data_IF_366653130159
#
_entry.id   IF_366653130159
#
_cell.length_a   1.000
_cell.length_b   1.000
_cell.length_c   1.000
_cell.angle_alpha   90.00
_cell.angle_beta   90.00
_cell.angle_gamma   90.00
#
_symmetry.space_group_name_H-M   'P 1'
#
loop_
_entity.id
_entity.type
_entity.pdbx_description
1 polymer ?
#
# COMPACT_ATOMS: atom_id res chain seq x y z
N UNK A 1 16.79 -1.34 19.23
CA UNK A 1 17.00 -1.54 18.17
C UNK A 1 18.10 -0.96 16.91
N UNK A 2 18.41 0.61 17.31
CA UNK A 2 19.64 1.16 17.07
C UNK A 2 20.84 0.05 17.22
N UNK A 3 20.85 -0.44 18.08
CA UNK A 3 22.47 -1.45 18.84
C UNK A 3 22.43 -2.33 17.70
N UNK A 4 21.17 -2.99 17.14
CA UNK A 4 21.19 -4.09 16.26
C UNK A 4 21.44 -3.65 14.83
N UNK A 5 21.23 -2.42 14.51
CA UNK A 5 21.66 -2.02 13.06
C UNK A 5 20.35 -1.50 12.58
N UNK A 6 19.50 -1.43 13.24
CA UNK A 6 17.98 -1.53 12.24
C UNK A 6 17.64 0.19 13.03
N UNK A 7 17.18 0.67 12.30
CA UNK A 7 16.59 1.74 11.21
C UNK A 7 17.55 3.29 10.90
N UNK A 8 18.63 1.93 10.12
CA UNK A 8 19.45 3.22 9.21
C UNK A 8 18.97 3.63 8.15
N UNK A 9 19.32 4.55 7.14
CA UNK A 9 18.34 5.16 5.84
C UNK A 9 19.21 5.37 5.41
N UNK A 10 20.19 5.43 4.15
CA UNK A 10 20.16 5.52 3.17
C UNK A 10 19.59 6.21 2.28
N UNK A 11 19.89 7.60 1.63
CA UNK A 11 18.72 8.10 0.61
C UNK A 11 18.73 8.75 -0.01
N UNK A 12 19.10 8.88 -1.89
CA UNK A 12 18.98 10.37 -2.41
C UNK A 12 17.75 10.86 -2.37
N UNK A 13 18.28 12.21 -2.26
CA UNK A 13 16.05 12.85 -1.66
C UNK A 13 16.61 14.17 -2.92
N UNK A 14 15.37 14.60 -3.29
CA UNK A 14 15.13 15.88 -4.72
C UNK A 14 15.01 16.90 -3.95
N UNK A 15 15.84 18.05 -3.44
CA UNK A 15 15.47 19.58 -3.68
C UNK A 15 14.52 20.39 -4.29
N UNK A 16 14.22 20.75 -3.67
CA UNK A 16 12.91 21.82 -4.60
C UNK A 16 13.28 22.83 -5.67
N UNK A 17 14.52 22.69 -5.62
CA UNK A 17 15.67 23.39 -6.56
C UNK A 17 16.16 22.47 -7.80
N UNK A 18 16.11 20.87 -7.35
CA UNK A 18 16.25 19.97 -8.69
C UNK A 18 17.74 19.45 -8.72
N UNK A 19 18.19 19.76 -7.26
CA UNK A 19 19.40 19.11 -7.27
C UNK A 19 18.94 18.08 -6.03
N UNK A 20 19.87 17.09 -6.45
CA UNK A 20 19.87 16.11 -4.86
C UNK A 20 21.26 15.95 -4.38
N UNK A 21 20.45 15.68 -2.97
CA UNK A 21 21.70 15.33 -2.36
C UNK A 21 21.36 13.58 -1.90
N UNK A 22 22.28 13.50 -0.96
CA UNK A 22 22.22 11.89 -0.32
C UNK A 22 22.58 11.99 1.71
N UNK A 23 21.33 11.34 1.80
CA UNK A 23 21.32 11.56 3.16
C UNK A 23 21.22 10.32 3.91
N UNK A 24 21.57 10.45 5.14
CA UNK A 24 21.99 9.67 5.89
C UNK A 24 21.52 9.21 7.02
N UNK A 25 20.34 8.87 7.40
CA UNK A 25 19.19 9.12 8.76
C UNK A 25 18.93 8.09 9.65
N UNK A 26 18.84 8.06 10.81
CA UNK A 26 18.96 6.95 11.85
C UNK A 26 17.74 7.53 12.67
N UNK A 27 16.62 6.48 12.71
CA UNK A 27 15.31 6.47 13.03
C UNK A 27 14.51 5.21 13.75
N UNK A 28 15.81 4.39 14.93
CA UNK A 28 15.25 3.21 14.83
C UNK A 28 13.54 3.69 15.42
N UNK A 29 13.28 3.98 16.28
CA UNK A 29 12.46 4.35 16.93
C UNK A 29 10.85 4.66 16.70
N UNK A 30 10.99 5.74 15.10
CA UNK A 30 10.11 5.63 14.23
C UNK A 30 9.73 4.78 13.28
N UNK A 31 10.86 3.83 12.49
CA UNK A 31 10.79 2.66 11.90
C UNK A 31 10.30 1.52 12.56
N UNK A 32 10.33 1.10 14.26
CA UNK A 32 9.63 0.30 14.90
C UNK A 32 8.12 0.38 14.92
N UNK A 33 7.99 1.71 15.24
CA UNK A 33 6.56 1.91 15.65
C UNK A 33 5.55 2.01 14.12
N UNK A 34 6.48 2.39 12.86
CA UNK A 34 5.57 2.43 11.79
C UNK A 34 5.31 0.70 11.17
N UNK A 35 6.37 0.38 11.53
CA UNK A 35 6.07 -1.12 11.19
C UNK A 35 4.88 -2.16 12.12
N UNK A 36 4.61 -1.51 13.22
CA UNK A 36 3.87 -1.79 14.11
C UNK A 36 2.65 -1.33 13.95
N UNK A 37 2.45 -0.34 13.68
CA UNK A 37 1.15 0.29 13.09
C UNK A 37 0.87 0.02 11.46
N UNK A 38 1.32 -0.28 10.50
CA UNK A 38 1.10 -0.95 9.05
C UNK A 38 0.91 -2.33 9.42
N UNK A 39 1.26 -3.14 10.29
CA UNK A 39 0.97 -4.42 10.80
C UNK A 39 -0.33 -4.50 11.52
N UNK A 40 -0.55 -3.47 12.33
CA UNK A 40 -2.73 -3.08 12.61
C UNK A 40 -3.47 -2.85 11.51
N UNK A 41 -2.48 -1.88 10.59
CA UNK A 41 -3.74 -1.27 9.61
C UNK A 41 -3.97 -2.34 8.60
N UNK A 42 -2.64 -3.31 8.13
CA UNK A 42 -3.37 -4.83 7.10
C UNK A 42 -4.40 -5.89 7.88
N UNK A 43 -4.28 -5.54 8.84
CA UNK A 43 -4.99 -6.61 9.83
C UNK A 43 -6.39 -5.54 10.08
N UNK A 44 -6.79 -4.54 10.22
CA UNK A 44 -8.05 -3.87 10.52
C UNK A 44 -8.74 -3.14 9.82
N UNK A 45 -7.86 -2.21 8.46
CA UNK A 45 -8.66 -1.57 7.38
C UNK A 45 -8.79 -2.82 6.43
N UNK A 46 -10.04 -2.02 6.15
CA UNK A 46 -10.76 -2.36 4.79
C UNK A 46 -10.12 -2.18 3.77
N UNK A 47 -9.85 -2.91 2.53
CA UNK A 47 -8.82 -2.99 1.35
C UNK A 47 -8.82 -1.68 0.87
N UNK A 48 -10.30 -1.31 0.24
CA UNK A 48 -10.07 -0.03 -0.50
C UNK A 48 -9.85 1.38 0.24
N UNK A 49 -9.73 1.54 1.64
CA UNK A 49 -9.54 2.37 2.71
C UNK A 49 -8.05 2.12 2.42
N UNK A 50 -7.35 0.64 2.73
CA UNK A 50 -5.98 0.78 2.98
C UNK A 50 -5.03 1.32 1.69
N UNK A 51 -5.78 1.09 0.44
CA UNK A 51 -5.61 1.56 -1.03
C UNK A 51 -5.30 2.91 -1.06
N UNK A 52 -6.36 3.72 -0.98
CA UNK A 52 -6.73 5.27 -1.12
C UNK A 52 -5.57 5.82 0.12
N UNK A 53 -5.73 5.22 1.43
CA UNK A 53 -5.32 6.34 2.10
C UNK A 53 -3.44 6.09 1.77
N UNK A 54 -2.59 5.07 1.41
CA UNK A 54 -1.78 5.07 0.99
C UNK A 54 -1.25 6.22 -0.81
N UNK A 55 -2.15 6.45 -1.36
CA UNK A 55 -1.93 7.68 -2.15
C UNK A 55 -1.97 9.26 -1.19
N UNK A 56 -2.75 9.16 -0.37
CA UNK A 56 -3.22 10.14 0.77
C UNK A 56 -1.56 10.51 1.40
N UNK A 57 -1.17 9.54 1.51
CA UNK A 57 0.10 9.47 3.13
C UNK A 57 1.07 10.17 2.10
N UNK A 58 1.66 9.89 0.44
CA UNK A 58 2.28 10.23 -0.12
C UNK A 58 2.28 11.83 -0.30
N UNK A 59 1.20 12.09 -0.78
CA UNK A 59 1.03 13.67 -0.76
C UNK A 59 0.88 14.39 0.46
N UNK A 60 0.60 13.70 1.56
CA UNK A 60 0.44 14.57 2.89
C UNK A 60 2.17 14.19 3.51
N UNK A 61 3.30 13.53 2.76
CA UNK A 61 4.22 13.58 2.86
C UNK A 61 5.04 14.86 2.63
N UNK A 62 4.83 14.90 1.42
CA UNK A 62 4.94 16.51 0.07
C UNK A 62 4.46 17.34 0.88
N UNK A 63 3.55 17.40 1.85
CA UNK A 63 2.95 18.92 2.25
C UNK A 63 3.86 19.07 3.47
N UNK A 64 4.21 18.42 4.18
CA UNK A 64 5.31 18.17 5.42
C UNK A 64 6.71 18.25 5.03
N UNK A 65 7.23 17.85 3.69
CA UNK A 65 8.49 17.92 3.28
C UNK A 65 8.67 19.59 2.65
N UNK A 66 7.85 20.00 1.95
CA UNK A 66 7.95 21.43 1.39
C UNK A 66 7.13 22.27 2.56
N UNK A 67 7.69 22.31 3.58
CA UNK A 67 6.91 22.80 4.90
C UNK A 67 5.52 23.24 5.29
N UNK A 68 4.37 22.98 4.18
CA UNK A 68 3.78 22.99 4.17
C UNK A 68 2.63 22.51 5.21
N UNK A 69 2.97 22.94 6.46
CA UNK A 69 2.28 22.01 7.84
C UNK A 69 0.86 23.06 7.95
N UNK A 70 0.90 23.75 8.00
CA UNK A 70 -0.65 24.45 8.17
C UNK A 70 -1.16 24.81 6.81
N UNK A 71 -1.19 23.93 5.93
CA UNK A 71 -1.94 24.28 4.50
C UNK A 71 -3.05 23.31 4.94
N UNK A 72 -4.68 24.11 4.07
CA UNK A 72 -5.80 23.86 4.02
C UNK A 72 -6.13 22.03 3.90
N UNK A 73 -4.79 21.86 2.19
CA UNK A 73 -4.94 20.69 1.87
C UNK A 73 -4.00 19.27 3.12
N UNK A 74 -3.11 19.81 3.53
CA UNK A 74 -2.63 18.99 5.02
C UNK A 74 -3.78 18.94 5.66
N UNK A 75 -4.18 20.00 6.72
CA UNK A 75 -5.55 19.64 7.61
C UNK A 75 -6.40 18.69 7.04
N UNK A 76 -7.14 18.69 5.86
CA UNK A 76 -8.32 18.13 5.05
C UNK A 76 -7.41 16.58 5.21
N UNK A 77 -6.09 16.01 4.80
CA UNK A 77 -5.91 15.01 4.92
C UNK A 77 -5.26 14.30 5.89
N UNK A 78 -5.26 15.20 7.16
CA UNK A 78 -5.45 14.89 8.48
C UNK A 78 -6.58 14.16 8.90
N UNK A 79 -7.46 14.80 9.15
CA UNK A 79 -8.75 14.48 8.91
C UNK A 79 -9.17 13.26 8.38
N UNK A 80 -8.89 12.99 7.07
CA UNK A 80 -9.39 11.62 6.12
C UNK A 80 -8.48 10.48 7.32
N UNK A 81 -7.14 10.88 7.37
CA UNK A 81 -6.21 9.84 8.03
C UNK A 81 -6.68 9.49 9.71
N UNK A 82 -6.91 10.39 10.05
CA UNK A 82 -7.79 10.41 11.54
C UNK A 82 -8.80 9.57 11.61
N UNK A 83 -9.65 10.29 10.71
CA UNK A 83 -10.79 8.91 10.35
C UNK A 83 -11.20 7.62 10.31
N UNK A 84 -9.65 6.94 9.72
CA UNK A 84 -9.32 5.77 9.01
C UNK A 84 -8.89 5.32 10.58
N UNK A 85 -8.32 5.69 11.48
CA UNK A 85 -7.56 5.56 12.64
C UNK A 85 -8.55 5.07 14.14
N UNK A 86 -10.09 5.48 13.62
CA UNK A 86 -11.17 5.13 14.89
C UNK A 86 -11.05 4.01 15.27
N UNK A 87 -10.41 2.67 14.68
CA UNK A 87 -10.82 1.43 14.99
C UNK A 87 -9.56 0.58 15.10
N UNK A 88 -8.19 1.27 14.93
CA UNK A 88 -7.11 0.80 14.79
C UNK A 88 -6.42 0.91 16.04
N UNK A 89 -6.75 -0.38 16.71
CA UNK A 89 -6.25 -0.79 18.18
C UNK A 89 -5.77 -2.28 18.19
N UNK A 90 -4.69 -2.18 19.10
CA UNK A 90 -4.19 -3.59 19.02
C UNK A 90 -3.11 -3.70 19.57
N UNK A 91 -2.47 -5.10 19.72
CA UNK A 91 -1.09 -5.39 20.23
C UNK A 91 -0.46 -6.09 18.68
N UNK A 92 1.10 -5.44 18.55
CA UNK A 92 1.87 -5.87 18.05
C UNK A 92 3.35 -6.66 18.42
N UNK A 93 3.66 -7.58 18.01
CA UNK A 93 4.91 -8.04 18.79
C UNK A 93 6.19 -7.91 17.87
N UNK A 94 6.81 -7.22 17.81
CA UNK A 94 7.99 -7.15 16.91
C UNK A 94 9.46 -7.85 17.76
N UNK A 95 10.23 -8.53 16.93
CA UNK A 95 11.64 -8.95 16.98
C UNK A 95 12.85 -8.26 16.04
N UNK A 96 13.68 -7.58 17.15
CA UNK A 96 14.86 -7.08 16.69
C UNK A 96 15.88 -8.57 16.07
N UNK A 97 16.78 -8.55 15.04
CA UNK A 97 17.58 -9.46 15.05
C UNK A 97 18.27 -8.84 13.94
N UNK A 98 19.45 -8.83 13.99
CA UNK A 98 20.66 -8.58 13.25
C UNK A 98 20.03 -7.47 12.21
N UNK A 99 20.00 -5.93 12.42
CA UNK A 99 19.46 -5.25 11.37
C UNK A 99 18.04 -5.37 10.85
N UNK A 100 17.56 -6.30 11.14
CA UNK A 100 16.04 -6.24 11.15
C UNK A 100 15.16 -6.37 11.88
N UNK A 101 13.57 -5.53 11.00
CA UNK A 101 12.35 -5.79 12.09
C UNK A 101 11.33 -6.57 11.65
N UNK A 102 11.01 -7.63 12.34
CA UNK A 102 9.98 -8.53 12.22
C UNK A 102 8.92 -8.67 12.40
N UNK A 103 7.67 -8.74 12.22
CA UNK A 103 6.50 -9.06 13.12
C UNK A 103 6.24 -10.10 13.39
N UNK A 104 6.10 -10.47 14.72
CA UNK A 104 5.91 -12.24 15.36
C UNK A 104 4.80 -12.39 15.61
N UNK A 105 3.79 -11.37 15.92
CA UNK A 105 2.53 -11.52 16.26
C UNK A 105 1.61 -10.45 16.30
N UNK A 106 0.17 -10.15 15.87
CA UNK A 106 -0.31 -9.22 16.09
C UNK A 106 -1.90 -9.94 16.33
N UNK A 107 -2.42 -8.88 17.27
CA UNK A 107 -3.76 -8.91 17.93
C UNK A 107 -4.95 -7.56 17.55
N UNK A 108 -6.09 -7.68 17.48
CA UNK A 108 -6.83 -6.64 17.74
C UNK A 108 -8.15 -6.98 18.15
N UNK A 109 -9.17 -6.40 18.55
CA UNK A 109 -10.45 -6.41 18.38
C UNK A 109 -11.17 -5.95 17.45
N UNK A 110 -10.99 -5.24 16.40
CA UNK A 110 -11.57 -4.98 15.19
C UNK A 110 -10.86 -5.96 13.82
N UNK A 111 -9.57 -6.57 14.35
CA UNK A 111 -9.90 -7.17 13.06
C UNK A 111 -10.50 -8.12 11.95
N UNK A 112 -9.57 -8.07 10.87
CA UNK A 112 -11.28 -8.33 9.66
C UNK A 112 -10.53 -9.82 9.53
N UNK A 113 -9.42 -10.00 9.67
CA UNK A 113 -8.96 -11.33 9.65
C UNK A 113 -9.67 -12.25 10.31
N UNK A 114 -10.77 -13.42 9.32
CA UNK A 114 -11.10 -14.51 9.57
C UNK A 114 -10.80 -15.73 9.71
N UNK A 115 -10.47 -16.20 10.28
CA UNK A 115 -9.75 -17.93 10.12
C UNK A 115 -10.87 -18.75 9.31
N UNK A 116 -11.65 -18.55 9.87
CA UNK A 116 -13.08 -19.73 9.29
C UNK A 116 -13.36 -19.23 7.44
N UNK A 117 -12.86 -17.86 7.11
CA UNK A 117 -13.06 -18.03 6.04
C UNK A 117 -11.75 -17.71 5.16
N UNK A 118 -10.70 -17.35 5.81
CA UNK A 118 -9.35 -17.82 5.27
C UNK A 118 -8.29 -18.63 5.11
N UNK A 119 -8.97 -19.72 5.85
CA UNK A 119 -8.46 -21.33 5.53
C UNK A 119 -9.15 -21.95 4.39
N UNK A 120 -8.02 -23.00 3.99
CA UNK A 120 -8.09 -23.88 2.62
C UNK A 120 -8.21 -25.06 3.18
N UNK A 121 -8.60 -25.09 4.59
CA UNK A 121 -8.98 -26.65 5.52
C UNK A 121 -10.47 -26.73 5.47
N UNK A 122 -10.14 -28.14 6.34
CA UNK A 122 -11.96 -28.35 6.36
C UNK A 122 -12.45 -27.77 7.26
N UNK A 123 -12.07 -26.64 7.63
CA UNK A 123 -12.94 -25.43 8.88
C UNK A 123 -13.01 -24.64 7.72
N UNK A 124 -13.00 -24.70 6.42
CA UNK A 124 -13.35 -23.74 5.52
C UNK A 124 -14.90 -23.46 5.61
N UNK A 125 -15.39 -22.54 5.92
CA UNK A 125 -17.02 -21.72 6.04
C UNK A 125 -16.98 -20.62 4.59
N UNK A 126 -15.71 -20.61 3.41
CA UNK A 126 -15.95 -19.54 2.35
C UNK A 126 -16.62 -20.39 1.43
N UNK A 127 -17.97 -19.84 0.47
CA UNK A 127 -18.71 -20.13 -0.53
C UNK A 127 -17.84 -19.93 -1.98
N UNK A 128 -16.70 -20.99 -2.06
CA UNK A 128 -15.74 -20.81 -3.55
C UNK A 128 -16.78 -20.76 -4.45
N UNK A 129 -17.45 -21.39 -5.02
CA UNK A 129 -18.62 -21.26 -6.26
C UNK A 129 -19.20 -19.38 -6.52
N UNK A 130 -19.22 -19.06 -5.63
CA UNK A 130 -19.47 -17.64 -5.37
C UNK A 130 -17.71 -16.89 -6.56
N UNK A 131 -16.80 -17.30 -6.16
CA UNK A 131 -15.62 -16.42 -6.66
C UNK A 131 -15.98 -16.66 -8.28
N UNK A 132 -16.63 -17.74 -8.84
CA UNK A 132 -16.74 -18.13 -10.15
C UNK A 132 -17.74 -16.71 -11.00
N UNK A 133 -18.68 -16.96 -10.40
CA UNK A 133 -19.52 -15.48 -10.96
C UNK A 133 -18.83 -14.02 -10.35
N UNK A 134 -18.41 -13.77 -9.37
CA UNK A 134 -17.57 -12.75 -8.70
C UNK A 134 -16.53 -11.82 -10.63
N UNK A 135 -15.61 -13.08 -10.83
CA UNK A 135 -14.32 -13.76 -12.19
C UNK A 135 -15.04 -13.20 -12.87
N UNK A 136 -16.48 -13.76 -13.29
CA UNK A 136 -17.22 -13.74 -14.73
C UNK A 136 -17.47 -12.17 -14.88
N UNK A 137 -18.10 -11.49 -13.43
CA UNK A 137 -18.70 -10.14 -13.95
C UNK A 137 -17.55 -8.95 -13.71
N UNK A 138 -16.31 -8.94 -12.69
CA UNK A 138 -15.38 -7.99 -12.33
C UNK A 138 -14.48 -8.13 -13.94
N UNK A 139 -14.63 -9.42 -14.53
CA UNK A 139 -13.32 -9.61 -16.02
C UNK A 139 -14.24 -9.17 -17.19
N UNK A 140 -15.49 -8.88 -17.51
CA UNK A 140 -16.54 -8.56 -18.49
C UNK A 140 -15.87 -7.35 -18.93
N UNK A 141 -15.78 -6.61 -18.65
CA UNK A 141 -15.23 -5.17 -19.57
C UNK A 141 -13.78 -5.26 -19.85
N UNK A 142 -12.90 -5.94 -19.33
CA UNK A 142 -11.64 -6.45 -20.00
C UNK A 142 -11.84 -7.42 -21.36
N UNK A 143 -12.48 -8.48 -20.79
CA UNK A 143 -13.23 -9.55 -22.18
C UNK A 143 -13.67 -8.84 -23.21
N UNK A 144 -14.72 -8.08 -22.71
CA UNK A 144 -15.06 -7.33 -24.05
C UNK A 144 -14.09 -6.35 -24.80
N UNK A 145 -13.34 -5.36 -23.95
CA UNK A 145 -12.34 -5.03 -24.77
C UNK A 145 -11.10 -5.71 -25.66
N UNK A 146 -11.01 -6.70 -24.76
CA UNK A 146 -9.91 -7.95 -25.62
C UNK A 146 -10.61 -8.34 -26.89
N UNK A 147 -12.12 -8.94 -26.63
CA UNK A 147 -12.77 -9.37 -28.15
C UNK A 147 -12.98 -8.13 -28.94
N UNK A 148 -13.26 -6.81 -28.83
CA UNK A 148 -12.87 -5.74 -29.65
C UNK A 148 -11.96 -5.76 -30.21
N UNK A 149 -10.58 -5.07 -30.01
CA UNK A 149 -9.39 -5.25 -30.56
C UNK A 149 -9.18 -6.83 -31.50
N UNK A 150 -8.98 -7.76 -31.05
CA UNK A 150 -9.06 -9.35 -31.44
C UNK A 150 -10.17 -8.95 -32.96
N UNK A 151 -11.51 -8.35 -32.80
CA UNK A 151 -11.90 -8.54 -33.92
C UNK A 151 -12.03 -7.35 -34.57
N UNK A 152 -11.18 -6.28 -34.77
CA UNK A 152 -10.63 -4.87 -35.89
C UNK A 152 -9.44 -5.33 -35.69
N UNK A 153 -8.68 -6.43 -35.30
CA UNK A 153 -7.26 -6.53 -35.94
C UNK A 153 -6.09 -6.03 -35.59
N UNK A 154 -6.77 -5.41 -34.46
CA UNK A 154 -5.45 -4.39 -33.77
C UNK A 154 -4.64 -5.21 -32.98
N UNK A 155 -3.66 -6.35 -33.02
CA UNK A 155 -2.92 -6.98 -32.18
C UNK A 155 -1.25 -5.97 -31.39
N UNK A 156 -1.04 -6.39 -30.71
CA UNK A 156 -0.25 -5.70 -29.80
C UNK A 156 1.25 -5.38 -30.47
N UNK A 157 1.46 -6.13 -31.69
CA UNK A 157 2.23 -5.70 -32.82
C UNK A 157 1.51 -4.76 -34.20
N UNK A 158 0.83 -3.72 -33.83
CA UNK A 158 0.30 -2.74 -34.15
C UNK A 158 0.79 -1.47 -33.12
N UNK A 159 1.35 -1.39 -32.12
CA UNK A 159 1.45 -0.28 -31.13
C UNK A 159 3.24 -0.09 -32.08
N UNK A 160 3.85 -1.26 -32.40
CA UNK A 160 5.29 -0.84 -32.76
C UNK A 160 5.23 0.05 -33.90
N UNK A 161 3.91 -0.60 -34.75
CA UNK A 161 4.44 0.27 -35.87
C UNK A 161 3.88 1.70 -35.86
N UNK A 162 2.96 2.15 -35.18
CA UNK A 162 2.41 3.80 -34.78
C UNK A 162 3.68 4.20 -34.38
N UNK A 163 4.37 3.68 -33.68
CA UNK A 163 5.87 4.63 -32.74
C UNK A 163 6.68 4.14 -33.42
N UNK A 164 7.19 3.23 -34.73
CA UNK A 164 7.76 3.39 -35.58
C UNK A 164 7.48 4.99 -36.50
N UNK A 165 6.53 4.90 -37.17
CA UNK A 165 5.91 6.18 -37.95
C UNK A 165 5.75 7.58 -36.99
N UNK A 166 5.42 7.65 -36.14
CA UNK A 166 5.71 8.77 -35.54
C UNK A 166 7.26 9.21 -35.14
N UNK A 167 8.08 8.36 -35.44
CA UNK A 167 9.87 8.59 -35.10
C UNK A 167 10.42 8.93 -36.68
N UNK A 168 9.83 9.14 -37.71
CA UNK A 168 9.55 9.84 -39.28
C UNK A 168 9.48 10.64 -39.52
#
# INVERSE_FOLDING_TARGET
AGSNGFGRIDMIENRMIGVKSRECYEAPAALALICAHRALEDMCLEREVMRYKAHIEQDWAVQVYNGQWFSPLKHAMDEFIAATQTCLEGVVRLKFYKGTCTVTGRKSNYSLYDYGLATYDAADTFNRDSAKGFIDLYGLSNRVWAKNRRDNGKTDGDAKELEEDALK
#
